data_IF_994444735869
#
_entry.id   IF_994444735869
#
_cell.length_a   1.000
_cell.length_b   1.000
_cell.length_c   1.000
_cell.angle_alpha   90.00
_cell.angle_beta   90.00
_cell.angle_gamma   90.00
#
_symmetry.space_group_name_H-M   'P 1'
#
loop_
_entity.id
_entity.type
_entity.pdbx_description
1 polymer ?
#
# COMPACT_ATOMS: atom_id res chain seq x y z
N UNK A 1 19.65 -10.16 -7.36
CA UNK A 1 21.08 -10.87 -7.05
C UNK A 1 21.64 -9.97 -5.90
N UNK A 2 21.46 -8.99 -5.53
CA UNK A 2 22.34 -8.85 -4.14
C UNK A 2 22.26 -9.56 -2.82
N UNK A 3 21.17 -10.32 -3.13
CA UNK A 3 20.56 -11.04 -1.50
C UNK A 3 21.45 -12.04 -1.26
N UNK A 4 22.57 -12.66 -2.21
CA UNK A 4 23.20 -14.16 -2.20
C UNK A 4 24.44 -13.60 -1.53
N UNK A 5 25.27 -11.99 -2.25
CA UNK A 5 26.57 -11.60 -1.84
C UNK A 5 26.51 -11.54 0.08
N UNK A 6 25.49 -10.88 0.09
CA UNK A 6 25.20 -10.52 1.80
C UNK A 6 25.09 -11.79 2.52
N UNK A 7 24.72 -12.85 2.54
CA UNK A 7 24.40 -13.75 3.20
C UNK A 7 26.13 -14.84 3.36
N UNK A 8 26.09 -15.18 1.85
CA UNK A 8 27.55 -15.78 1.81
C UNK A 8 28.82 -14.43 2.55
N UNK A 9 28.90 -13.40 2.48
CA UNK A 9 29.72 -12.95 3.27
C UNK A 9 29.24 -12.70 4.92
N UNK A 10 27.90 -12.72 5.06
CA UNK A 10 27.73 -13.12 6.70
C UNK A 10 27.91 -14.81 7.09
N UNK A 11 28.31 -15.78 5.84
CA UNK A 11 28.05 -17.07 6.27
C UNK A 11 29.93 -17.30 6.57
N UNK A 12 30.46 -16.21 5.67
CA UNK A 12 32.23 -16.64 5.59
C UNK A 12 32.56 -16.31 6.71
N UNK A 13 31.80 -14.60 7.11
CA UNK A 13 32.64 -14.37 8.83
C UNK A 13 31.95 -15.09 9.83
N UNK A 14 30.66 -15.69 10.04
CA UNK A 14 30.93 -16.41 11.00
C UNK A 14 31.66 -17.93 10.39
N UNK A 15 32.21 -18.13 9.99
CA UNK A 15 33.37 -19.60 10.09
C UNK A 15 34.87 -18.93 10.52
N UNK A 16 34.90 -17.95 9.62
CA UNK A 16 35.85 -17.08 10.28
C UNK A 16 35.85 -17.19 11.83
N UNK A 17 35.41 -16.88 12.28
CA UNK A 17 34.90 -16.58 13.72
C UNK A 17 35.23 -17.60 14.84
N UNK A 18 34.15 -18.70 13.87
CA UNK A 18 34.38 -20.60 14.41
C UNK A 18 35.90 -20.68 14.99
N UNK A 19 36.12 -20.75 13.40
CA UNK A 19 37.58 -21.20 13.18
C UNK A 19 39.05 -20.57 14.36
N UNK A 20 38.39 -19.25 14.56
CA UNK A 20 39.27 -18.65 15.64
C UNK A 20 38.92 -19.07 17.18
N UNK A 21 37.38 -18.80 17.22
CA UNK A 21 37.38 -19.49 18.48
C UNK A 21 37.74 -21.29 18.37
N UNK A 22 37.57 -21.48 17.83
CA UNK A 22 38.13 -23.25 18.04
C UNK A 22 39.54 -23.37 17.78
N UNK A 23 40.55 -22.52 17.44
CA UNK A 23 42.08 -22.23 17.13
C UNK A 23 42.84 -21.56 18.60
N UNK A 24 41.55 -20.48 19.54
CA UNK A 24 42.20 -20.30 20.66
C UNK A 24 42.03 -21.12 21.57
N UNK A 25 42.72 -21.33 22.38
CA UNK A 25 43.01 -22.73 23.27
C UNK A 25 42.35 -21.58 24.43
N UNK A 26 41.23 -21.27 24.56
CA UNK A 26 40.53 -20.89 25.96
C UNK A 26 40.41 -21.21 26.89
N UNK A 27 40.70 -22.62 27.54
CA UNK A 27 41.03 -23.11 28.31
C UNK A 27 42.22 -22.94 29.29
N UNK A 28 43.23 -22.57 28.44
CA UNK A 28 44.46 -21.79 28.94
C UNK A 28 44.78 -20.39 29.07
N UNK A 29 43.90 -20.19 28.19
CA UNK A 29 43.61 -18.40 28.68
C UNK A 29 42.78 -17.79 30.30
N UNK A 30 42.23 -18.68 30.44
CA UNK A 30 41.13 -18.76 31.77
C UNK A 30 42.26 -18.38 32.78
N UNK A 31 43.56 -17.30 33.08
CA UNK A 31 43.90 -17.34 34.79
C UNK A 31 43.19 -16.52 35.27
N UNK A 32 43.29 -16.36 36.65
CA UNK A 32 42.74 -15.32 37.56
C UNK A 32 42.36 -13.67 36.71
N UNK A 33 43.92 -13.57 36.56
CA UNK A 33 44.07 -11.71 35.99
C UNK A 33 43.38 -12.13 34.74
N UNK A 34 42.71 -13.21 33.92
CA UNK A 34 41.03 -12.86 32.36
C UNK A 34 40.41 -13.61 32.72
N UNK A 35 39.85 -13.61 34.10
CA UNK A 35 38.18 -14.23 34.19
C UNK A 35 37.68 -13.10 33.59
N UNK A 36 36.56 -13.08 32.97
CA UNK A 36 35.74 -12.48 32.84
C UNK A 36 35.07 -12.39 34.36
N UNK A 37 35.27 -10.96 34.58
CA UNK A 37 34.75 -10.61 35.62
C UNK A 37 32.91 -10.13 35.66
N UNK A 38 32.58 -10.28 36.39
CA UNK A 38 31.10 -10.40 36.79
C UNK A 38 30.61 -8.92 35.91
N UNK A 39 29.98 -9.59 34.56
CA UNK A 39 29.13 -8.47 33.51
C UNK A 39 28.75 -7.55 34.08
N UNK A 40 29.27 -6.45 35.29
CA UNK A 40 28.09 -5.40 35.14
C UNK A 40 28.34 -5.04 33.84
N UNK A 41 27.23 -4.45 33.47
CA UNK A 41 27.28 -3.33 32.32
C UNK A 41 27.30 -2.04 32.74
N UNK A 42 29.27 -2.06 33.40
CA UNK A 42 30.31 -0.76 33.34
C UNK A 42 29.98 -0.32 32.03
N UNK A 43 30.35 0.83 31.91
CA UNK A 43 30.35 1.79 30.44
C UNK A 43 31.94 1.61 30.38
N UNK A 44 33.37 1.02 31.26
CA UNK A 44 34.07 0.74 31.35
C UNK A 44 34.74 -0.53 30.21
N UNK A 45 33.62 -1.77 30.74
CA UNK A 45 34.00 -2.62 29.48
C UNK A 45 33.22 -2.52 28.16
N UNK A 46 32.35 -1.25 28.28
CA UNK A 46 31.83 -0.88 26.86
C UNK A 46 33.56 -0.70 26.24
N UNK A 47 34.04 0.17 26.92
CA UNK A 47 35.39 1.17 26.26
C UNK A 47 36.38 -0.06 26.09
N UNK A 48 36.86 -0.83 27.17
CA UNK A 48 37.73 -1.83 26.94
C UNK A 48 37.00 -2.86 25.26
N UNK A 49 35.95 -3.02 24.91
CA UNK A 49 35.80 -4.05 24.00
C UNK A 49 36.07 -2.81 22.93
N UNK A 50 35.81 -1.60 22.68
CA UNK A 50 36.16 -0.34 21.73
C UNK A 50 37.53 -0.36 21.88
N UNK A 51 38.14 -0.32 22.63
CA UNK A 51 40.15 -0.07 22.90
C UNK A 51 40.55 -1.60 22.13
N UNK A 52 39.54 -2.91 22.64
CA UNK A 52 40.26 -4.44 21.64
C UNK A 52 40.04 -3.93 20.01
N UNK A 53 39.28 -3.14 19.54
CA UNK A 53 38.96 -3.19 18.64
C UNK A 53 39.64 -1.84 18.05
N UNK A 54 41.01 -1.40 18.12
CA UNK A 54 41.64 -0.67 18.12
C UNK A 54 43.18 -1.34 17.61
N UNK A 55 43.40 -2.73 18.19
CA UNK A 55 44.28 -3.69 18.00
C UNK A 55 44.27 -4.05 16.32
N UNK A 56 45.43 -3.56 15.68
CA UNK A 56 45.30 -4.04 14.16
C UNK A 56 45.01 -5.85 14.06
N UNK A 57 45.15 -6.09 14.88
CA UNK A 57 44.93 -7.69 15.03
C UNK A 57 43.19 -8.12 15.04
N UNK A 58 42.07 -6.96 15.08
CA UNK A 58 41.04 -7.03 15.00
C UNK A 58 40.23 -6.13 14.09
N UNK A 59 41.48 -4.90 13.07
CA UNK A 59 40.94 -4.28 12.39
C UNK A 59 39.90 -4.87 11.45
N UNK A 60 40.10 -6.42 11.08
CA UNK A 60 39.36 -6.87 9.62
C UNK A 60 38.08 -7.11 10.27
N UNK A 61 37.92 -7.31 11.31
CA UNK A 61 36.29 -7.38 12.25
C UNK A 61 35.64 -5.95 12.17
N UNK A 62 36.03 -5.06 12.54
CA UNK A 62 36.13 -4.20 12.54
C UNK A 62 35.38 -3.52 11.19
N UNK A 63 36.29 -3.41 10.44
CA UNK A 63 36.15 -3.01 9.26
C UNK A 63 34.70 -4.24 8.70
N UNK A 64 35.07 -5.35 8.53
CA UNK A 64 33.36 -6.17 8.32
C UNK A 64 32.10 -5.83 9.03
N UNK A 65 32.16 -5.30 9.92
CA UNK A 65 31.34 -4.96 10.92
C UNK A 65 30.65 -3.58 10.32
N UNK A 66 31.59 -2.35 10.22
CA UNK A 66 31.46 -1.08 9.92
C UNK A 66 30.72 -1.44 8.60
N UNK A 67 31.26 -2.29 7.19
CA UNK A 67 30.86 -2.66 5.87
C UNK A 67 29.10 -2.94 6.25
N UNK A 68 29.19 -4.04 6.69
CA UNK A 68 27.64 -4.57 7.55
C UNK A 68 27.11 -3.22 7.75
N UNK A 69 27.05 -2.55 8.98
CA UNK A 69 26.36 -1.55 8.85
C UNK A 69 25.95 -0.76 7.54
N UNK A 70 26.95 0.23 6.95
CA UNK A 70 26.82 0.80 6.10
C UNK A 70 25.66 0.32 4.87
N UNK A 71 26.12 -1.16 4.66
CA UNK A 71 24.97 -1.99 4.09
C UNK A 71 23.85 -2.07 4.54
N UNK A 72 23.04 -2.22 5.72
CA UNK A 72 22.15 -1.84 6.44
C UNK A 72 21.61 -0.74 6.41
N UNK A 73 22.31 0.65 6.45
CA UNK A 73 21.72 1.62 6.86
C UNK A 73 21.75 2.10 5.00
N UNK A 74 21.93 1.12 3.80
CA UNK A 74 21.86 1.85 2.50
C UNK A 74 20.16 0.86 2.32
N UNK A 75 20.05 -0.12 3.04
CA UNK A 75 19.12 -0.66 2.27
C UNK A 75 18.19 -0.38 3.32
N UNK A 76 17.54 0.22 4.39
CA UNK A 76 17.21 0.75 4.97
C UNK A 76 16.72 2.38 4.26
N UNK A 77 17.55 2.72 3.61
CA UNK A 77 17.42 4.25 2.83
C UNK A 77 16.32 3.68 1.83
N UNK A 78 17.22 2.38 1.27
CA UNK A 78 15.95 1.90 -0.47
C UNK A 78 14.83 1.70 0.06
N UNK A 79 14.57 0.76 0.97
CA UNK A 79 13.39 0.40 1.81
C UNK A 79 12.48 2.00 1.92
N UNK A 80 12.84 2.45 2.88
CA UNK A 80 11.95 3.70 2.79
C UNK A 80 11.83 4.25 1.83
N UNK A 81 12.61 5.10 0.66
CA UNK A 81 12.39 5.90 -0.56
C UNK A 81 11.54 4.80 -1.76
N UNK A 82 11.76 3.53 -1.36
CA UNK A 82 10.68 3.02 -2.03
C UNK A 82 9.04 2.73 -1.41
N UNK A 83 9.03 2.55 -0.24
CA UNK A 83 7.55 2.45 0.73
C UNK A 83 7.02 4.15 0.20
N UNK A 84 8.24 5.52 0.47
CA UNK A 84 7.56 6.37 0.27
C UNK A 84 6.95 6.51 -1.51
N UNK A 85 7.50 6.36 -2.08
CA UNK A 85 7.11 6.50 -3.67
C UNK A 85 5.74 5.41 -3.66
N UNK A 86 6.18 4.35 -3.13
CA UNK A 86 4.42 3.77 -3.53
C UNK A 86 3.46 4.33 -2.69
N UNK A 87 3.39 5.27 -1.46
CA UNK A 87 2.33 5.68 -0.77
C UNK A 87 1.93 7.22 -1.63
N UNK A 88 3.05 7.78 -1.86
CA UNK A 88 2.38 9.09 -2.85
C UNK A 88 2.05 8.91 -4.60
N UNK A 89 2.17 7.73 -4.56
CA UNK A 89 1.89 7.22 -5.93
C UNK A 89 0.18 6.86 -5.75
N UNK A 90 -0.02 6.29 -4.97
CA UNK A 90 -1.58 5.42 -4.48
C UNK A 90 -2.09 6.82 -3.60
N UNK A 91 -1.66 7.88 -3.17
CA UNK A 91 -2.04 8.96 -2.78
C UNK A 91 -2.92 9.35 -3.81
N UNK A 92 -1.55 10.07 -4.78
CA UNK A 92 -1.93 10.84 -6.45
C UNK A 92 -3.10 10.12 -7.01
N UNK A 93 -2.67 8.56 -7.48
CA UNK A 93 -3.90 7.80 -7.99
C UNK A 93 -5.45 8.12 -7.42
N UNK A 94 -5.67 7.75 -5.92
CA UNK A 94 -6.69 8.31 -5.31
C UNK A 94 -7.20 9.41 -5.30
N UNK A 95 -6.43 11.06 -5.50
CA UNK A 95 -7.08 12.14 -5.95
C UNK A 95 -7.53 11.77 -7.26
N UNK A 96 -6.91 11.44 -8.29
CA UNK A 96 -7.22 11.36 -9.80
C UNK A 96 -8.28 10.95 -10.08
N UNK A 97 -8.42 9.29 -9.53
CA UNK A 97 -10.25 8.92 -8.82
C UNK A 97 -10.99 9.64 -8.47
N UNK A 98 -10.82 10.59 -7.67
CA UNK A 98 -12.11 11.26 -7.00
C UNK A 98 -12.64 12.51 -8.22
N UNK A 99 -11.52 12.65 -8.39
CA UNK A 99 -11.71 13.99 -9.00
C UNK A 99 -12.56 13.30 -10.51
N UNK A 100 -11.86 11.97 -11.43
CA UNK A 100 -12.93 11.88 -12.08
C UNK A 100 -14.57 10.98 -11.73
N UNK A 101 -14.44 10.64 -10.50
CA UNK A 101 -15.62 10.22 -9.70
C UNK A 101 -16.77 11.50 -9.97
N UNK A 102 -16.28 12.51 -9.27
CA UNK A 102 -16.95 14.17 -9.66
C UNK A 102 -17.48 14.52 -10.60
N UNK A 103 -16.63 14.16 -11.70
CA UNK A 103 -16.85 14.66 -12.64
C UNK A 103 -18.01 13.49 -13.73
N UNK A 104 -17.81 12.11 -13.30
CA UNK A 104 -18.78 11.27 -13.57
C UNK A 104 -19.99 11.90 -12.97
N UNK A 105 -20.05 11.87 -11.77
CA UNK A 105 -21.49 12.77 -11.29
C UNK A 105 -21.93 13.31 -11.61
N UNK A 106 -21.48 14.66 -11.81
CA UNK A 106 -22.04 15.86 -12.23
C UNK A 106 -22.82 15.37 -13.66
N UNK A 107 -22.25 14.63 -15.09
CA UNK A 107 -22.23 14.44 -15.91
C UNK A 107 -23.46 13.42 -15.71
N UNK A 108 -23.75 12.29 -15.03
CA UNK A 108 -25.13 11.82 -14.75
C UNK A 108 -25.86 12.59 -14.60
N UNK A 109 -25.70 13.44 -13.87
CA UNK A 109 -27.00 14.29 -13.24
C UNK A 109 -27.46 14.93 -14.15
N UNK A 110 -26.48 15.79 -14.94
CA UNK A 110 -26.90 16.47 -15.95
C UNK A 110 -28.06 15.63 -17.33
N UNK A 111 -27.31 15.10 -17.85
CA UNK A 111 -28.01 13.81 -18.67
C UNK A 111 -29.26 13.27 -18.04
N UNK A 112 -29.73 12.90 -16.67
CA UNK A 112 -30.60 12.60 -15.94
C UNK A 112 -31.82 13.65 -15.96
N UNK A 113 -31.15 15.09 -15.68
CA UNK A 113 -32.21 16.05 -15.71
C UNK A 113 -33.13 16.19 -16.86
N UNK A 114 -31.88 15.88 -17.99
CA UNK A 114 -32.71 16.09 -19.00
C UNK A 114 -33.34 15.33 -19.50
N UNK A 115 -33.04 14.28 -18.71
CA UNK A 115 -33.81 12.70 -20.18
C UNK A 115 -35.65 12.95 -18.89
N UNK A 116 -35.56 13.51 -17.90
CA UNK A 116 -36.21 13.51 -17.17
C UNK A 116 -37.58 14.96 -17.26
N UNK A 117 -36.69 15.51 -17.94
CA UNK A 117 -37.31 16.92 -18.52
C UNK A 117 -38.32 16.33 -19.84
N UNK A 118 -37.21 16.01 -20.71
CA UNK A 118 -37.68 14.90 -22.21
C UNK A 118 -39.35 14.32 -21.96
N UNK A 119 -39.03 13.20 -20.72
CA UNK A 119 -39.93 12.44 -20.48
C UNK A 119 -41.21 13.21 -20.21
N UNK A 120 -41.06 13.79 -19.32
CA UNK A 120 -41.89 14.93 -18.49
C UNK A 120 -42.86 15.39 -19.84
N UNK A 121 -41.84 16.45 -20.61
CA UNK A 121 -42.98 17.16 -21.96
C UNK A 121 -44.03 16.08 -22.41
N UNK A 122 -43.22 15.10 -23.12
CA UNK A 122 -43.70 13.61 -23.79
C UNK A 122 -45.02 13.18 -23.24
N UNK A 123 -45.11 13.49 -22.05
CA UNK A 123 -46.00 13.08 -21.05
C UNK A 123 -47.31 13.77 -20.71
N UNK A 124 -46.86 15.02 -20.95
CA UNK A 124 -48.01 16.48 -20.99
C UNK A 124 -48.53 16.29 -22.49
N UNK A 125 -47.82 16.27 -23.51
CA UNK A 125 -47.98 16.14 -24.54
C UNK A 125 -49.37 15.02 -25.44
N UNK A 126 -48.76 13.69 -24.34
CA UNK A 126 -49.63 12.69 -24.32
C UNK A 126 -51.04 13.20 -23.52
N UNK A 127 -51.01 13.53 -22.35
CA UNK A 127 -52.30 14.32 -22.03
C UNK A 127 -53.07 15.00 -22.39
N UNK A 128 -52.53 16.28 -23.22
CA UNK A 128 -52.99 16.84 -23.90
C UNK A 128 -53.52 16.24 -24.98
N UNK A 129 -53.01 15.27 -26.05
CA UNK A 129 -53.51 14.98 -26.83
C UNK A 129 -55.19 14.13 -26.23
N UNK A 130 -55.17 13.92 -25.01
CA UNK A 130 -56.51 12.72 -24.61
C UNK A 130 -57.63 13.81 -24.35
N UNK A 131 -57.06 14.94 -23.61
CA UNK A 131 -58.43 15.98 -23.39
C UNK A 131 -58.64 16.66 -24.82
N UNK A 132 -57.60 16.80 -26.02
CA UNK A 132 -58.52 16.91 -27.28
C UNK A 132 -59.24 16.22 -28.29
N UNK A 133 -59.35 14.76 -28.35
CA UNK A 133 -60.10 13.83 -28.72
C UNK A 133 -61.48 14.21 -28.10
N UNK A 134 -62.64 13.66 -28.99
CA UNK A 134 -63.69 14.01 -28.81
C UNK A 134 -64.20 12.39 -28.44
N UNK A 135 -64.83 12.29 -27.26
CA UNK A 135 -65.40 11.26 -26.13
C UNK A 135 -66.01 10.35 -27.21
N UNK A 136 -66.69 10.60 -27.81
CA UNK A 136 -67.37 9.68 -28.91
C UNK A 136 -66.58 8.74 -30.17
N UNK A 137 -64.47 9.74 -29.86
CA UNK A 137 -63.90 8.85 -30.85
C UNK A 137 -63.14 7.94 -29.67
N UNK A 138 -63.17 8.77 -28.30
CA UNK A 138 -62.54 7.76 -27.46
C UNK A 138 -63.67 6.31 -26.84
N UNK A 139 -64.93 6.51 -27.33
CA UNK A 139 -65.49 5.16 -26.91
C UNK A 139 -65.79 4.51 -28.26
N UNK A 140 -65.08 5.01 -29.40
CA UNK A 140 -65.10 3.95 -30.30
C UNK A 140 -63.97 2.73 -30.21
N UNK A 141 -62.77 3.24 -29.22
CA UNK A 141 -61.91 1.97 -29.37
C UNK A 141 -61.76 2.17 -28.15
N UNK A 142 -62.15 0.90 -27.34
CA UNK A 142 -62.55 0.25 -26.00
C UNK A 142 -60.77 -0.14 -25.19
N UNK A 143 -59.73 -0.04 -25.94
CA UNK A 143 -58.43 -0.44 -25.75
C UNK A 143 -57.83 1.39 -25.01
N UNK A 144 -58.65 2.42 -25.86
CA UNK A 144 -57.93 3.46 -25.62
C UNK A 144 -58.74 3.90 -24.70
N UNK A 145 -60.05 3.68 -24.23
CA UNK A 145 -61.20 4.11 -23.06
C UNK A 145 -60.57 3.66 -21.81
N UNK A 146 -60.42 2.43 -22.09
CA UNK A 146 -59.88 2.26 -20.63
C UNK A 146 -58.53 2.20 -20.46
N UNK A 147 -57.46 2.17 -21.26
CA UNK A 147 -55.88 3.06 -21.00
C UNK A 147 -56.16 4.32 -19.96
N UNK A 148 -57.29 5.45 -20.41
CA UNK A 148 -57.60 6.49 -20.24
C UNK A 148 -57.99 6.30 -18.53
N UNK A 149 -59.08 5.23 -18.31
CA UNK A 149 -59.98 5.25 -17.22
C UNK A 149 -59.31 4.43 -16.15
N UNK A 150 -58.05 3.87 -16.73
CA UNK A 150 -57.34 2.47 -15.86
C UNK A 150 -55.65 2.76 -15.59
N UNK A 151 -55.42 3.62 -16.71
CA UNK A 151 -53.96 3.64 -16.47
C UNK A 151 -53.08 2.25 -17.17
N UNK A 152 -53.44 1.75 -17.29
CA UNK A 152 -53.26 0.00 -17.58
C UNK A 152 -53.31 -0.33 -19.23
N UNK A 153 -52.22 -0.80 -19.66
CA UNK A 153 -52.44 -1.76 -21.31
C UNK A 153 -52.38 -2.90 -20.31
N UNK A 154 -53.60 -3.44 -19.99
CA UNK A 154 -53.74 -4.88 -19.72
C UNK A 154 -54.16 -5.57 -21.29
N UNK A 155 -53.28 -5.93 -22.02
CA UNK A 155 -53.85 -6.76 -22.83
C UNK A 155 -54.31 -8.21 -22.36
N UNK A 156 -55.54 -8.84 -23.03
CA UNK A 156 -55.70 -10.05 -23.07
C UNK A 156 -56.14 -10.54 -24.27
#
# INVERSE_FOLDING_TARGET
>A
MLRIGLNDILDEYIEILKAILANVDLKKWKTEDHLYGPTTTSYEYILKVIDSFADINFSFELNSINHIYSGLEKFDAIMFDLIFDSIKSTLSYLVIITIVGVILIIFAVIVGYKMITATNKTLTELVNVIFLIPQSTINMVPQFKRFIETGSFEEQ
#
